data_IF_847136233552
#
_entry.id   IF_847136233552
#
_cell.length_a   1.000
_cell.length_b   1.000
_cell.length_c   1.000
_cell.angle_alpha   90.00
_cell.angle_beta   90.00
_cell.angle_gamma   90.00
#
_symmetry.space_group_name_H-M   'P 1'
#
loop_
_entity.id
_entity.type
_entity.pdbx_description
1 polymer ?
#
# COMPACT_ATOMS: atom_id res chain seq x y z
N UNK A 1 0.22 -12.70 24.64
CA UNK A 1 1.48 -11.80 24.83
C UNK A 1 2.99 -12.68 24.73
N UNK A 2 3.46 -11.91 24.38
CA UNK A 2 5.03 -12.66 23.51
C UNK A 2 4.64 -13.90 22.94
N UNK A 3 5.06 -14.05 21.89
CA UNK A 3 5.63 -15.06 20.75
C UNK A 3 7.01 -14.76 20.68
N UNK A 4 7.86 -15.01 20.99
CA UNK A 4 8.97 -14.54 19.90
C UNK A 4 9.72 -15.81 19.35
N UNK A 5 8.66 -16.82 19.01
CA UNK A 5 8.84 -17.51 17.40
C UNK A 5 8.52 -16.71 16.40
N UNK A 6 8.14 -15.81 16.46
CA UNK A 6 7.35 -14.68 15.28
C UNK A 6 8.94 -13.89 14.66
N UNK A 7 9.68 -13.58 15.80
CA UNK A 7 10.54 -12.69 15.20
C UNK A 7 11.52 -13.78 14.35
N UNK A 8 12.28 -14.77 14.89
CA UNK A 8 13.01 -15.57 14.22
C UNK A 8 12.79 -15.96 12.65
N UNK A 9 11.39 -15.67 12.30
CA UNK A 9 10.83 -16.24 10.93
C UNK A 9 11.61 -14.78 10.00
N UNK A 10 11.14 -13.87 10.74
CA UNK A 10 11.48 -12.28 10.25
C UNK A 10 12.77 -12.00 9.81
N UNK A 11 13.59 -12.67 11.19
CA UNK A 11 14.84 -12.45 11.26
C UNK A 11 15.63 -13.37 10.17
N UNK A 12 14.86 -14.22 9.85
CA UNK A 12 16.12 -15.49 8.59
C UNK A 12 14.94 -15.18 7.34
N UNK A 13 14.20 -14.39 7.10
CA UNK A 13 13.89 -13.60 5.74
C UNK A 13 14.86 -12.60 5.28
N UNK A 14 15.35 -11.68 6.20
CA UNK A 14 15.82 -10.64 6.54
C UNK A 14 17.21 -10.56 6.03
N UNK A 15 17.54 -11.91 6.57
CA UNK A 15 18.98 -12.94 6.23
C UNK A 15 19.54 -13.33 4.93
N UNK A 16 18.41 -13.56 4.10
CA UNK A 16 17.88 -13.95 2.81
C UNK A 16 17.84 -13.01 2.08
N UNK A 17 17.15 -11.93 1.97
CA UNK A 17 17.16 -10.58 1.44
C UNK A 17 18.81 -9.72 1.08
N UNK A 18 19.34 -9.61 2.41
CA UNK A 18 20.54 -9.24 2.54
C UNK A 18 21.30 -9.80 1.92
N UNK A 19 21.30 -11.46 2.25
CA UNK A 19 22.78 -12.43 1.04
C UNK A 19 22.43 -12.89 0.10
N UNK A 20 21.24 -12.46 -0.49
CA UNK A 20 20.77 -12.90 -2.03
C UNK A 20 20.42 -11.44 -2.75
N UNK A 21 19.52 -10.59 -2.45
CA UNK A 21 18.79 -9.66 -3.39
C UNK A 21 20.02 -8.10 -3.37
N UNK A 22 20.12 -7.99 -2.05
CA UNK A 22 21.40 -7.00 -1.28
C UNK A 22 22.40 -6.96 -2.13
N UNK A 23 23.28 -7.99 -2.54
CA UNK A 23 24.44 -7.86 -3.62
C UNK A 23 24.17 -7.86 -5.30
N UNK A 24 23.05 -7.99 -5.45
CA UNK A 24 22.38 -7.79 -7.05
C UNK A 24 21.89 -6.24 -6.98
N UNK A 25 21.39 -6.09 -5.77
CA UNK A 25 21.40 -4.38 -5.73
C UNK A 25 22.07 -3.19 -6.12
N UNK A 26 23.84 -3.71 -5.47
CA UNK A 26 24.87 -3.27 -5.05
C UNK A 26 25.51 -3.36 -6.38
N UNK A 27 25.04 -3.92 -7.40
CA UNK A 27 26.01 -4.12 -8.82
C UNK A 27 25.26 -3.93 -10.22
N UNK A 28 23.60 -4.05 -9.79
CA UNK A 28 22.48 -2.71 -10.74
C UNK A 28 22.79 -1.94 -10.97
N UNK A 29 21.97 -1.30 -12.08
CA UNK A 29 21.55 0.38 -11.82
C UNK A 29 20.15 0.51 -12.08
N UNK A 30 20.32 0.83 -10.66
CA UNK A 30 18.92 0.89 -10.32
C UNK A 30 18.77 2.80 -9.74
N UNK A 31 17.73 3.11 -11.19
CA UNK A 31 17.72 4.61 -10.97
C UNK A 31 16.45 5.56 -10.19
N UNK A 32 16.07 4.32 -9.62
CA UNK A 32 14.84 4.99 -8.57
C UNK A 32 14.29 3.96 -7.79
N UNK A 33 13.48 4.53 -6.48
CA UNK A 33 13.00 3.53 -5.70
C UNK A 33 11.98 2.62 -5.84
N UNK A 34 10.56 3.20 -7.29
CA UNK A 34 10.11 2.42 -8.15
C UNK A 34 10.61 1.14 -9.27
N UNK A 35 11.58 1.80 -9.31
CA UNK A 35 12.77 0.30 -10.05
C UNK A 35 13.25 -0.73 -8.60
N UNK A 36 13.88 0.10 -7.49
CA UNK A 36 14.00 -0.98 -6.51
C UNK A 36 12.61 -1.74 -6.31
N UNK A 37 11.87 -1.52 -5.81
CA UNK A 37 10.37 -1.98 -5.81
C UNK A 37 10.07 -3.27 -6.49
N UNK A 38 10.15 -2.77 -8.00
CA UNK A 38 9.98 -3.40 -8.87
C UNK A 38 11.05 -4.86 -9.19
N UNK A 39 12.07 -4.43 -8.81
CA UNK A 39 12.93 -5.70 -8.89
C UNK A 39 12.88 -6.14 -7.89
N UNK A 40 12.36 -5.93 -6.31
CA UNK A 40 12.26 -6.94 -5.45
C UNK A 40 11.32 -7.39 -5.46
N UNK A 41 9.70 -7.17 -5.96
CA UNK A 41 8.61 -7.87 -6.38
C UNK A 41 8.90 -8.96 -6.92
N UNK A 42 9.60 -8.95 -8.43
CA UNK A 42 10.81 -9.91 -9.37
C UNK A 42 11.07 -10.93 -8.53
N UNK A 43 12.23 -10.08 -7.46
CA UNK A 43 12.98 -11.56 -7.08
C UNK A 43 12.19 -12.27 -6.31
N UNK A 44 11.63 -11.66 -5.51
CA UNK A 44 10.57 -12.37 -4.80
C UNK A 44 9.54 -13.36 -5.09
N UNK A 45 8.61 -13.39 -5.88
CA UNK A 45 8.07 -13.74 -6.87
C UNK A 45 8.77 -15.57 -7.47
N UNK A 46 9.64 -14.82 -8.37
CA UNK A 46 9.85 -15.78 -9.08
C UNK A 46 10.89 -16.32 -8.63
N UNK A 47 11.86 -15.64 -7.22
CA UNK A 47 12.98 -16.89 -6.79
C UNK A 47 12.82 -17.15 -5.11
N UNK A 48 12.21 -15.90 -4.52
CA UNK A 48 12.08 -16.30 -3.21
C UNK A 48 10.92 -17.59 -2.47
N UNK A 49 9.69 -17.22 -3.17
CA UNK A 49 8.57 -18.27 -3.24
C UNK A 49 8.70 -18.82 -4.05
N UNK A 50 9.24 -19.22 -4.56
CA UNK A 50 9.34 -21.14 -5.34
C UNK A 50 10.58 -21.72 -4.77
N UNK A 51 11.38 -21.12 -4.02
CA UNK A 51 12.75 -21.67 -3.60
C UNK A 51 12.41 -22.67 -2.07
N UNK A 52 12.91 -24.01 -2.21
CA UNK A 52 12.95 -24.84 -1.11
C UNK A 52 13.66 -24.38 0.06
N UNK A 53 12.80 -23.78 1.01
CA UNK A 53 13.40 -23.70 1.92
C UNK A 53 14.37 -24.47 3.08
N UNK A 54 15.30 -24.75 3.97
CA UNK A 54 15.64 -25.64 4.14
C UNK A 54 15.20 -26.62 4.96
N UNK A 55 14.89 -25.43 6.20
CA UNK A 55 13.85 -25.66 7.30
C UNK A 55 12.46 -26.05 7.06
N UNK A 56 11.70 -26.07 6.25
CA UNK A 56 10.93 -26.52 5.89
C UNK A 56 10.23 -27.77 4.83
N UNK A 57 11.48 -27.79 4.50
CA UNK A 57 11.08 -28.59 3.26
C UNK A 57 10.17 -28.65 2.25
N UNK A 58 9.68 -26.96 2.00
CA UNK A 58 9.01 -26.36 0.95
C UNK A 58 8.79 -25.46 0.35
N UNK A 59 8.56 -24.78 -0.65
CA UNK A 59 8.58 -23.35 -1.12
C UNK A 59 8.03 -22.77 -0.10
N UNK A 60 8.10 -21.45 -0.06
CA UNK A 60 7.34 -20.49 0.83
C UNK A 60 5.73 -20.68 0.12
N UNK A 61 5.47 -20.54 -0.77
CA UNK A 61 4.20 -20.18 -1.80
C UNK A 61 3.48 -21.42 -1.53
N UNK A 62 3.99 -22.63 -1.48
CA UNK A 62 3.04 -23.93 -1.82
C UNK A 62 2.84 -24.15 -0.42
N UNK A 63 3.65 -23.67 0.83
CA UNK A 63 3.39 -24.05 2.04
C UNK A 63 1.99 -22.96 2.25
N UNK A 64 2.00 -21.28 1.90
CA UNK A 64 1.23 -20.70 2.28
C UNK A 64 -0.23 -21.26 1.42
N UNK A 65 0.23 -21.57 0.15
CA UNK A 65 -1.22 -21.87 -0.39
C UNK A 65 -2.04 -23.60 0.39
N UNK A 66 -1.06 -24.12 0.83
CA UNK A 66 -1.86 -24.77 1.96
C UNK A 66 -2.71 -24.45 2.93
N UNK A 67 -2.04 -23.40 3.42
CA UNK A 67 -3.07 -22.48 4.97
C UNK A 67 -3.81 -21.88 4.50
N UNK A 68 -3.52 -21.09 3.35
CA UNK A 68 -4.91 -20.82 2.76
C UNK A 68 -6.38 -20.76 2.93
N UNK A 69 -6.54 -21.79 3.12
CA UNK A 69 -8.29 -21.85 3.45
C UNK A 69 -8.25 -21.60 4.86
N UNK A 70 -7.47 -21.27 5.66
CA UNK A 70 -7.68 -21.63 7.18
C UNK A 70 -7.65 -19.58 7.45
N UNK A 71 -7.86 -18.91 6.51
CA UNK A 71 -7.57 -17.32 6.34
C UNK A 71 -8.66 -16.61 5.87
N UNK A 72 -8.66 -16.07 7.23
CA UNK A 72 -10.85 -15.40 6.56
C UNK A 72 -10.39 -14.17 5.83
N UNK A 73 -11.34 -14.34 5.04
CA UNK A 73 -11.18 -13.19 3.78
C UNK A 73 -11.54 -11.84 4.63
N UNK A 74 -10.59 -10.64 4.78
CA UNK A 74 -11.35 -9.29 5.47
C UNK A 74 -12.72 -8.68 4.62
N UNK A 75 -13.50 -8.01 5.30
CA UNK A 75 -14.25 -7.48 4.86
C UNK A 75 -13.88 -5.97 3.83
N UNK A 76 -14.06 -5.68 2.74
CA UNK A 76 -13.21 -4.59 1.76
C UNK A 76 -13.95 -3.46 2.58
N UNK A 77 -15.00 -3.41 3.08
CA UNK A 77 -15.22 -1.96 3.68
C UNK A 77 -14.30 -1.48 5.01
N UNK A 78 -14.42 -2.79 5.57
CA UNK A 78 -13.93 -3.02 7.41
C UNK A 78 -12.62 -2.70 6.96
N UNK A 79 -11.64 -2.74 5.42
CA UNK A 79 -10.04 -2.63 5.64
C UNK A 79 -9.85 -1.05 5.47
N UNK A 80 -10.80 -0.49 4.17
CA UNK A 80 -10.60 0.95 4.19
C UNK A 80 -11.02 1.36 5.08
N UNK A 81 -12.22 1.49 6.03
CA UNK A 81 -11.84 2.02 7.48
C UNK A 81 -11.12 1.68 8.34
N UNK A 82 -10.12 1.26 8.37
CA UNK A 82 -9.11 0.90 9.13
C UNK A 82 -7.84 1.35 8.69
N UNK A 83 -8.13 1.88 7.24
CA UNK A 83 -6.47 2.68 7.17
C UNK A 83 -6.67 3.93 7.23
N UNK A 84 -8.04 4.59 7.59
CA UNK A 84 -8.36 6.10 7.50
C UNK A 84 -7.80 6.67 8.69
N UNK A 85 -7.36 7.79 8.28
CA UNK A 85 -6.26 8.82 9.45
C UNK A 85 -7.51 9.59 10.03
N UNK A 86 -7.05 9.57 11.57
CA UNK A 86 -8.14 10.45 12.05
C UNK A 86 -7.22 11.20 12.48
N UNK A 87 -8.63 12.52 13.01
CA UNK A 87 -7.79 14.57 13.64
C UNK A 87 -8.97 14.46 14.05
N UNK A 88 -9.03 14.98 15.29
CA UNK A 88 -10.27 15.77 15.98
C UNK A 88 -10.25 17.26 15.83
N UNK A 89 -11.21 17.54 15.51
CA UNK A 89 -11.05 19.40 14.91
C UNK A 89 -12.66 19.61 15.43
N UNK A 90 -12.12 21.42 16.30
CA UNK A 90 -13.35 22.05 16.24
C UNK A 90 -14.53 22.35 15.07
N UNK A 91 -15.33 22.63 15.29
CA UNK A 91 -16.36 23.15 14.23
C UNK A 91 -16.42 24.63 14.62
N UNK A 92 -16.00 25.65 13.30
CA UNK A 92 -15.89 26.63 13.52
C UNK A 92 -17.51 27.50 13.98
N UNK A 93 -17.64 28.69 14.30
CA UNK A 93 -18.77 29.57 14.45
C UNK A 93 -19.68 29.86 12.89
N UNK A 94 -18.94 29.43 11.78
CA UNK A 94 -19.17 29.92 10.72
C UNK A 94 -19.96 28.26 10.10
N UNK A 95 -20.05 27.26 10.71
CA UNK A 95 -20.48 25.85 10.56
C UNK A 95 -19.23 25.38 9.71
N UNK A 96 -17.81 25.43 9.84
CA UNK A 96 -16.87 25.16 8.74
C UNK A 96 -15.99 24.20 9.75
N UNK A 97 -15.03 23.66 8.99
CA UNK A 97 -13.91 22.68 9.67
C UNK A 97 -12.99 22.70 8.57
N UNK A 98 -11.49 23.09 9.00
CA UNK A 98 -10.58 23.11 8.15
C UNK A 98 -9.36 22.04 8.34
N UNK A 99 -8.96 21.74 7.46
CA UNK A 99 -8.01 20.31 7.55
C UNK A 99 -7.07 20.30 6.55
N UNK A 100 -5.48 20.33 6.57
CA UNK A 100 -4.88 20.37 5.49
C UNK A 100 -4.69 21.95 4.68
N UNK A 101 -5.34 22.47 4.99
CA UNK A 101 -5.17 23.94 4.02
C UNK A 101 -6.74 23.85 3.69
N UNK A 102 -7.78 22.40 3.84
CA UNK A 102 -9.06 22.50 3.16
C UNK A 102 -10.44 23.21 4.01
N UNK A 103 -11.75 23.11 3.22
CA UNK A 103 -12.40 23.64 4.34
C UNK A 103 -13.37 22.81 3.75
N UNK A 104 -14.11 22.48 4.96
CA UNK A 104 -15.72 21.61 4.58
C UNK A 104 -16.58 22.10 5.37
N UNK A 105 -17.66 22.29 5.07
CA UNK A 105 -18.72 22.42 5.68
C UNK A 105 -19.45 21.29 6.49
N UNK A 106 -20.28 21.40 7.48
CA UNK A 106 -20.87 20.59 8.57
C UNK A 106 -21.94 21.00 9.05
N UNK A 107 -22.89 20.47 9.81
CA UNK A 107 -24.23 20.88 10.14
C UNK A 107 -23.98 21.91 10.78
N UNK A 108 -24.81 22.69 11.31
CA UNK A 108 -24.48 24.55 11.86
C UNK A 108 -25.11 23.25 13.58
N UNK A 109 -25.30 22.25 13.90
CA UNK A 109 -25.75 21.71 14.96
C UNK A 109 -24.74 21.54 15.70
N UNK A 110 -23.40 21.21 15.27
CA UNK A 110 -22.22 20.89 15.58
C UNK A 110 -21.27 22.26 15.68
N UNK A 111 -21.84 23.59 15.72
CA UNK A 111 -20.82 24.59 15.92
C UNK A 111 -20.47 24.40 17.54
N UNK A 112 -19.01 24.71 17.44
CA UNK A 112 -18.61 24.82 18.89
C UNK A 112 -18.36 23.73 19.46
N UNK A 113 -18.57 22.65 18.39
CA UNK A 113 -18.05 20.65 19.09
C UNK A 113 -17.05 20.48 18.46
N UNK A 114 -16.58 19.21 18.80
CA UNK A 114 -15.30 19.13 18.77
C UNK A 114 -15.87 17.27 17.59
N UNK A 115 -15.31 17.13 16.60
CA UNK A 115 -16.06 16.10 15.93
C UNK A 115 -14.65 14.94 15.22
N UNK A 116 -14.39 14.07 15.33
CA UNK A 116 -13.53 13.17 14.67
C UNK A 116 -13.39 12.94 13.36
N UNK A 117 -12.61 13.65 12.25
CA UNK A 117 -12.53 13.45 10.84
C UNK A 117 -12.07 12.28 10.59
N UNK A 118 -12.26 11.42 10.01
CA UNK A 118 -11.58 10.01 9.21
C UNK A 118 -11.65 10.37 7.88
N UNK A 119 -10.17 10.25 7.24
CA UNK A 119 -10.03 10.56 5.48
C UNK A 119 -9.03 9.75 5.21
N UNK A 120 -9.52 9.75 3.77
CA UNK A 120 -7.91 8.98 3.01
C UNK A 120 -6.93 9.56 3.01
N UNK A 121 -5.54 9.95 3.62
CA UNK A 121 -4.20 10.94 3.49
C UNK A 121 -3.67 10.83 2.14
N UNK A 122 -4.01 9.90 1.14
CA UNK A 122 -3.71 10.10 -0.42
C UNK A 122 -4.99 10.65 -1.24
N UNK A 123 -5.97 10.92 -0.33
CA UNK A 123 -7.56 11.78 -1.11
C UNK A 123 -8.09 12.53 -0.02
N UNK A 124 -8.09 13.69 -0.22
CA UNK A 124 -8.99 14.72 0.58
C UNK A 124 -9.76 14.88 0.21
N UNK A 125 -10.69 14.77 -0.76
CA UNK A 125 -11.95 15.02 -1.31
C UNK A 125 -13.34 14.49 -0.38
N UNK A 126 -12.77 13.66 0.37
CA UNK A 126 -13.81 12.93 0.78
C UNK A 126 -13.72 12.56 2.34
N UNK A 127 -14.29 13.22 3.17
CA UNK A 127 -14.19 13.48 4.70
C UNK A 127 -15.11 12.59 5.29
N UNK A 128 -15.03 11.71 6.28
CA UNK A 128 -16.72 11.10 7.16
C UNK A 128 -16.40 11.69 8.90
N UNK A 129 -17.40 12.17 8.87
CA UNK A 129 -17.45 12.72 10.25
C UNK A 129 -18.53 12.24 11.17
N UNK A 130 -17.37 12.07 12.56
CA UNK A 130 -17.86 11.12 13.75
C UNK A 130 -18.09 12.27 14.93
N UNK A 131 -19.26 11.83 15.72
CA UNK A 131 -19.35 12.55 16.64
C UNK A 131 -19.56 11.22 18.01
N UNK A 132 -19.26 11.09 19.25
CA UNK A 132 -19.39 10.48 20.06
C UNK A 132 -19.43 8.82 20.00
N UNK A 133 -18.17 8.54 18.45
CA UNK A 133 -18.25 6.95 18.22
C UNK A 133 -19.36 6.91 17.07
N UNK A 134 -20.42 7.85 16.55
CA UNK A 134 -21.32 7.51 15.63
C UNK A 134 -21.24 8.27 14.58
N UNK A 135 -20.62 7.59 13.46
CA UNK A 135 -20.55 8.46 12.13
C UNK A 135 -22.08 9.08 11.83
N UNK A 136 -21.64 10.63 11.61
CA UNK A 136 -22.55 11.84 11.40
C UNK A 136 -22.98 11.63 9.56
N UNK A 137 -22.07 11.16 8.96
CA UNK A 137 -22.27 11.37 7.64
C UNK A 137 -20.67 12.15 6.84
N UNK A 138 -20.67 12.43 5.31
CA UNK A 138 -19.48 13.04 5.23
C UNK A 138 -19.80 14.47 4.85
N UNK A 139 -18.53 14.97 5.43
CA UNK A 139 -18.81 16.55 5.28
C UNK A 139 -18.56 17.26 3.48
N UNK A 140 -19.22 18.41 3.39
CA UNK A 140 -19.40 18.68 1.84
C UNK A 140 -18.27 19.65 1.62
N UNK A 141 -16.79 19.53 1.08
CA UNK A 141 -15.45 20.64 0.19
C UNK A 141 -16.45 21.73 -0.16
N UNK A 142 -16.15 22.32 0.82
CA UNK A 142 -16.27 24.01 0.12
C UNK A 142 -14.86 24.38 -0.63
N UNK A 143 -13.34 24.50 0.00
CA UNK A 143 -12.67 25.00 -0.26
C UNK A 143 -11.38 23.48 -0.78
N UNK A 144 -10.86 23.51 -1.64
CA UNK A 144 -9.94 22.18 -1.94
C UNK A 144 -8.73 22.73 -2.59
N UNK A 145 -7.87 23.31 -1.46
CA UNK A 145 -6.91 23.28 -2.10
C UNK A 145 -5.83 22.72 -2.02
N UNK A 146 -5.69 21.45 -0.82
CA UNK A 146 -4.51 20.42 -1.30
C UNK A 146 -5.73 18.84 -1.81
N UNK A 147 -4.85 17.96 -2.51
CA UNK A 147 -5.70 16.54 -2.50
C UNK A 147 -5.16 15.56 -1.74
N UNK A 148 -3.45 16.02 -1.03
CA UNK A 148 -3.13 14.83 -0.34
C UNK A 148 -2.58 15.70 1.17
N UNK A 149 -2.84 14.56 1.66
CA UNK A 149 -2.04 14.94 3.36
C UNK A 149 -0.32 15.34 3.03
N UNK A 150 0.20 16.52 3.62
CA UNK A 150 1.46 16.90 4.03
C UNK A 150 2.31 15.95 3.75
N UNK A 151 1.66 15.15 5.01
CA UNK A 151 3.00 13.84 5.36
C UNK A 151 3.20 13.02 4.07
N UNK A 152 2.17 12.75 3.57
CA UNK A 152 2.15 11.85 2.09
C UNK A 152 3.08 12.50 1.37
N UNK A 153 2.92 13.77 0.73
CA UNK A 153 3.67 14.21 0.01
C UNK A 153 5.14 14.37 0.33
N UNK A 154 5.20 14.73 1.36
CA UNK A 154 6.85 14.12 1.61
C UNK A 154 7.53 13.19 1.95
N UNK A 155 6.65 11.87 1.75
CA UNK A 155 7.02 10.71 1.95
C UNK A 155 7.90 10.82 -0.05
N UNK A 156 7.33 11.59 -0.81
CA UNK A 156 7.59 11.30 -2.33
C UNK A 156 8.85 12.18 -2.24
N UNK A 157 10.13 11.40 -1.94
CA UNK A 157 11.56 11.78 -1.79
C UNK A 157 11.67 11.76 -3.13
N UNK A 158 12.42 12.64 -4.00
CA UNK A 158 13.35 12.53 -5.73
C UNK A 158 14.37 11.65 -5.38
N UNK A 159 14.28 10.50 -6.41
CA UNK A 159 15.42 9.72 -6.27
C UNK A 159 17.15 10.51 -6.25
N UNK A 160 17.51 9.89 -5.42
CA UNK A 160 19.30 10.27 -5.40
C UNK A 160 19.67 10.10 -7.38
N UNK A 161 20.81 10.54 -7.24
CA UNK A 161 21.54 10.63 -8.37
C UNK A 161 22.10 9.13 -8.66
N UNK A 162 21.91 8.75 -9.68
CA UNK A 162 21.89 7.39 -10.09
C UNK A 162 23.80 6.65 -10.03
N UNK A 163 24.33 6.10 -9.42
CA UNK A 163 25.31 5.22 -9.04
C UNK A 163 25.20 4.42 -10.86
N UNK A 164 26.73 4.50 -11.52
CA UNK A 164 26.53 3.80 -13.35
C UNK A 164 26.96 2.54 -12.43
N UNK A 165 26.60 1.46 -13.28
CA UNK A 165 26.86 0.25 -12.84
C UNK A 165 28.31 -0.41 -13.30
N UNK A 166 28.82 -1.28 -12.71
CA UNK A 166 30.19 -1.62 -12.94
C UNK A 166 30.12 -3.00 -13.87
N UNK A 167 28.86 -3.91 -14.17
CA UNK A 167 28.56 -5.15 -14.45
C UNK A 167 28.16 -4.88 -15.75
N UNK A 168 28.37 -5.94 -16.62
CA UNK A 168 28.21 -6.36 -18.14
C UNK A 168 26.74 -6.97 -18.18
N UNK A 169 26.19 -7.48 -17.12
CA UNK A 169 24.86 -8.17 -17.17
C UNK A 169 23.57 -7.62 -15.78
N UNK A 170 22.92 -6.99 -16.22
CA UNK A 170 22.14 -6.57 -14.92
C UNK A 170 20.73 -8.19 -14.81
N UNK A 171 21.40 -8.49 -13.64
CA UNK A 171 20.29 -9.66 -13.44
C UNK A 171 18.86 -9.43 -13.27
N UNK A 172 18.71 -8.07 -12.08
CA UNK A 172 18.05 -7.53 -11.72
C UNK A 172 17.02 -7.00 -12.84
N UNK A 173 17.34 -6.29 -13.75
CA UNK A 173 16.92 -5.98 -15.08
C UNK A 173 15.96 -6.86 -15.99
N UNK A 174 16.73 -8.00 -15.97
CA UNK A 174 16.25 -9.41 -16.65
C UNK A 174 15.41 -10.16 -15.96
N UNK A 175 15.02 -9.87 -14.55
CA UNK A 175 14.48 -10.47 -13.65
C UNK A 175 13.17 -9.26 -14.15
N UNK A 176 13.03 -8.46 -13.55
CA UNK A 176 11.96 -7.88 -13.55
C UNK A 176 11.10 -7.79 -15.47
N UNK A 177 12.15 -7.77 -16.41
CA UNK A 177 11.61 -8.09 -16.95
C UNK A 177 10.72 -9.69 -17.71
N UNK A 178 11.33 -10.60 -16.96
CA UNK A 178 10.52 -11.92 -16.84
C UNK A 178 9.63 -12.08 -16.06
N UNK A 179 9.28 -10.91 -14.46
CA UNK A 179 8.26 -10.67 -13.74
C UNK A 179 7.07 -10.04 -14.93
N UNK A 180 7.45 -9.11 -15.84
CA UNK A 180 6.63 -8.14 -16.60
C UNK A 180 5.81 -9.27 -17.86
N UNK A 181 6.68 -9.95 -18.01
CA UNK A 181 5.89 -11.38 -18.90
C UNK A 181 4.99 -12.25 -18.11
N UNK A 182 5.24 -12.76 -17.37
CA UNK A 182 4.52 -13.40 -16.20
C UNK A 182 3.43 -12.78 -15.93
N UNK A 183 3.69 -11.59 -15.11
CA UNK A 183 2.25 -10.81 -15.15
C UNK A 183 0.84 -10.67 -16.17
N UNK A 184 1.73 -10.28 -17.42
CA UNK A 184 0.86 -10.23 -18.65
C UNK A 184 0.23 -11.82 -18.78
N UNK A 185 1.13 -12.71 -18.79
CA UNK A 185 0.51 -14.10 -19.00
C UNK A 185 -0.58 -14.73 -18.29
N UNK A 186 -0.77 -14.35 -16.76
CA UNK A 186 -1.35 -14.75 -15.80
C UNK A 186 -2.35 -13.40 -15.73
N UNK A 187 -2.34 -12.32 -16.26
CA UNK A 187 -3.57 -11.64 -16.56
C UNK A 187 -4.88 -12.20 -17.56
N UNK A 188 -3.92 -12.94 -18.74
CA UNK A 188 -4.68 -13.27 -19.60
C UNK A 188 -5.04 -11.94 -21.03
N UNK A 189 -5.67 -12.47 -21.87
CA UNK A 189 -5.74 -11.25 -22.97
C UNK A 189 -7.46 -11.20 -21.78
N UNK A 190 -7.07 -9.26 -21.59
CA UNK A 190 -8.97 -9.13 -21.29
C UNK A 190 -9.63 -8.71 -22.03
N UNK A 191 -10.52 -9.96 -21.88
CA UNK A 191 -11.55 -10.26 -22.85
C UNK A 191 -12.72 -9.39 -22.39
N UNK A 192 -12.80 -8.16 -22.68
CA UNK A 192 -13.83 -6.91 -22.71
C UNK A 192 -15.05 -7.48 -23.76
N UNK A 193 -15.13 -8.71 -24.13
CA UNK A 193 -16.71 -9.00 -24.63
C UNK A 193 -17.41 -9.56 -23.62
N UNK A 194 -16.82 -10.28 -22.20
CA UNK A 194 -17.62 -10.90 -21.38
C UNK A 194 -18.45 -9.59 -20.12
N UNK A 195 -17.65 -7.94 -20.28
CA UNK A 195 -18.82 -7.27 -19.80
C UNK A 195 -19.83 -6.70 -20.15
N UNK A 196 -20.28 -6.78 -21.33
CA UNK A 196 -21.86 -6.60 -21.50
C UNK A 196 -23.42 -7.70 -21.52
N UNK A 197 -23.08 -8.65 -20.44
CA UNK A 197 -23.97 -8.96 -20.30
C UNK A 197 -24.77 -9.47 -18.84
N UNK A 198 -25.37 -8.48 -18.12
CA UNK A 198 -26.15 -8.34 -17.44
C UNK A 198 -26.71 -7.09 -17.23
N UNK A 199 -27.72 -6.87 -18.28
CA UNK A 199 -28.33 -5.62 -17.91
C UNK A 199 -29.98 -6.21 -18.60
N UNK A 200 -30.99 -6.76 -17.91
CA UNK A 200 -31.92 -7.02 -18.52
C UNK A 200 -33.11 -7.32 -17.71
#
# INVERSE_FOLDING_TARGET
>A
PYCPEGKGKQERFFETVRLQFMPEVAVSSIASLDELNQSFWAWLELIYHQTVHSETGQAPLERYQQAVQNVRPADHNQLIQAFRWRETRKVRKDGRIELQGNSYQVDASFIGRMLELRFDPFDLSTLELWFDGCSIGQATVTIQNRQRHIQVERLATQPPPTPKSAASLDYLALLRQEYDEFQRQAAGKLQFTKLHKQDN
#
